data_IF_212783918613
#
_entry.id   IF_212783918613
#
_cell.length_a   1.000
_cell.length_b   1.000
_cell.length_c   1.000
_cell.angle_alpha   90.00
_cell.angle_beta   90.00
_cell.angle_gamma   90.00
#
_symmetry.space_group_name_H-M   'P 1'
#
loop_
_entity.id
_entity.type
_entity.pdbx_description
1 polymer ?
#
# COMPACT_ATOMS: atom_id res chain seq x y z
N UNK A 1 -25.85 27.61 -6.83
CA UNK A 1 -25.50 26.55 -8.01
C UNK A 1 -23.75 25.95 -7.75
N UNK A 2 -24.03 25.19 -6.76
CA UNK A 2 -23.15 24.82 -6.42
C UNK A 2 -22.35 23.49 -7.29
N UNK A 3 -21.38 23.37 -8.29
CA UNK A 3 -20.86 22.07 -8.84
C UNK A 3 -19.87 21.38 -7.95
N UNK A 4 -20.46 20.34 -7.59
CA UNK A 4 -20.13 19.11 -6.72
C UNK A 4 -18.97 18.16 -7.78
N UNK A 5 -17.94 18.45 -7.39
CA UNK A 5 -16.52 17.83 -7.91
C UNK A 5 -16.50 16.31 -7.95
N UNK A 6 -17.12 15.91 -8.46
CA UNK A 6 -17.69 14.34 -8.24
C UNK A 6 -16.67 13.86 -9.36
N UNK A 7 -15.25 13.75 -9.85
CA UNK A 7 -13.86 13.21 -10.58
C UNK A 7 -13.29 12.52 -9.35
N UNK A 8 -13.28 11.68 -8.43
CA UNK A 8 -12.23 11.19 -7.65
C UNK A 8 -12.74 9.23 -7.79
N UNK A 9 -13.76 9.30 -8.48
CA UNK A 9 -13.99 7.72 -8.23
C UNK A 9 -14.34 6.63 -9.58
N UNK A 10 -13.66 7.08 -10.73
CA UNK A 10 -13.56 6.93 -12.24
C UNK A 10 -12.48 5.96 -12.18
N UNK A 11 -11.43 5.97 -11.24
CA UNK A 11 -10.22 5.29 -12.03
C UNK A 11 -10.05 4.23 -11.59
N UNK A 12 -10.45 3.22 -10.33
CA UNK A 12 -10.76 1.99 -10.58
C UNK A 12 -11.13 1.02 -11.51
N UNK A 13 -12.04 1.15 -12.11
CA UNK A 13 -12.53 0.20 -12.71
C UNK A 13 -11.49 -0.69 -14.32
N UNK A 14 -10.15 0.26 -14.74
CA UNK A 14 -9.59 -0.50 -15.36
C UNK A 14 -8.65 -0.48 -15.86
N UNK A 15 -7.62 -0.96 -14.49
CA UNK A 15 -7.10 -1.24 -14.17
C UNK A 15 -6.13 -3.07 -13.77
N UNK A 16 -5.25 -3.32 -14.74
CA UNK A 16 -4.79 -4.87 -14.53
C UNK A 16 -3.04 -4.49 -13.82
N UNK A 17 -2.56 -5.62 -13.19
CA UNK A 17 -2.40 -5.77 -12.38
C UNK A 17 -1.38 -7.24 -12.91
N UNK A 18 0.27 -7.31 -13.98
CA UNK A 18 0.58 -8.39 -13.98
C UNK A 18 2.39 -8.40 -12.73
N UNK A 19 2.19 -9.37 -12.10
CA UNK A 19 2.43 -9.56 -10.50
C UNK A 19 3.60 -10.75 -11.03
N UNK A 20 5.09 -10.19 -11.11
CA UNK A 20 6.34 -10.81 -10.79
C UNK A 20 6.13 -11.47 -9.19
N UNK A 21 5.46 -12.40 -9.19
CA UNK A 21 5.43 -13.54 -7.82
C UNK A 21 7.27 -13.94 -7.53
N UNK A 22 8.41 -14.11 -8.34
CA UNK A 22 9.40 -14.49 -7.88
C UNK A 22 10.20 -13.39 -7.07
N UNK A 23 9.95 -12.29 -7.58
CA UNK A 23 10.38 -10.73 -6.90
C UNK A 23 9.27 -10.24 -5.80
N UNK A 24 8.38 -10.38 -5.77
CA UNK A 24 6.78 -10.11 -4.82
C UNK A 24 6.37 -11.18 -4.32
N UNK A 25 6.10 -12.24 -3.80
CA UNK A 25 5.89 -13.31 -2.93
C UNK A 25 4.85 -12.52 -2.09
N UNK A 26 4.82 -11.98 -1.20
CA UNK A 26 4.33 -11.09 -0.11
C UNK A 26 2.86 -10.49 -1.04
N UNK A 27 1.95 -10.51 -1.12
CA UNK A 27 1.02 -10.09 -2.16
C UNK A 27 0.04 -9.67 -0.76
N UNK A 28 0.17 -9.50 0.13
CA UNK A 28 -0.30 -8.55 1.80
C UNK A 28 -0.41 -6.98 1.67
N UNK A 29 0.82 -7.01 0.73
CA UNK A 29 1.40 -5.73 1.15
C UNK A 29 1.19 -4.91 -0.59
N UNK A 30 0.65 -5.26 -1.52
CA UNK A 30 0.05 -4.80 -2.54
C UNK A 30 -1.51 -4.31 -2.16
N UNK A 31 -2.22 -3.50 -2.86
CA UNK A 31 -3.50 -2.99 -2.92
C UNK A 31 -4.31 -3.50 -3.72
N UNK A 32 -4.80 -4.52 -3.59
CA UNK A 32 -5.04 -5.27 -4.58
C UNK A 32 -6.53 -5.34 -4.74
N UNK A 33 -7.34 -4.27 -4.43
CA UNK A 33 -8.80 -3.93 -4.24
C UNK A 33 -8.73 -2.54 -5.43
N UNK A 34 -7.73 -2.40 -5.88
CA UNK A 34 -7.70 -1.44 -7.46
C UNK A 34 -7.70 -2.04 -8.84
N UNK A 35 -7.48 -3.20 -8.58
CA UNK A 35 -7.52 -3.85 -9.89
C UNK A 35 -8.99 -4.62 -10.08
N UNK A 36 -9.03 -4.70 -11.54
CA UNK A 36 -10.32 -5.72 -12.10
C UNK A 36 -9.50 -6.77 -12.07
N UNK A 37 -8.59 -6.73 -13.39
CA UNK A 37 -7.63 -8.38 -13.14
C UNK A 37 -5.94 -8.41 -12.91
N UNK A 38 -6.03 -9.20 -12.00
CA UNK A 38 -4.58 -10.06 -11.70
C UNK A 38 -3.97 -11.29 -12.52
N UNK A 39 -2.89 -10.84 -12.69
CA UNK A 39 -2.30 -12.00 -13.79
C UNK A 39 -0.82 -12.26 -12.98
N UNK A 40 -0.69 -13.32 -11.98
CA UNK A 40 0.17 -13.60 -11.29
C UNK A 40 0.99 -14.91 -11.96
N UNK A 41 2.55 -14.38 -11.83
CA UNK A 41 3.60 -14.94 -12.73
C UNK A 41 4.56 -15.72 -11.50
N UNK A 42 3.95 -17.01 -11.71
CA UNK A 42 5.24 -17.78 -10.52
C UNK A 42 6.02 -18.52 -11.49
N UNK A 43 7.67 -18.89 -10.68
CA UNK A 43 8.52 -19.41 -11.71
C UNK A 43 8.54 -20.59 -11.27
N UNK A 44 9.39 -21.80 -11.21
CA UNK A 44 9.78 -22.99 -11.72
C UNK A 44 9.62 -23.66 -9.57
N UNK A 45 10.75 -22.61 -8.95
CA UNK A 45 10.68 -22.69 -7.33
C UNK A 45 9.43 -22.68 -6.67
N UNK A 46 8.47 -21.89 -7.59
CA UNK A 46 7.49 -21.53 -6.67
C UNK A 46 6.32 -22.77 -7.04
N UNK A 47 5.80 -23.57 -6.15
CA UNK A 47 4.95 -24.46 -5.90
C UNK A 47 3.70 -24.13 -5.51
N UNK A 48 3.66 -22.96 -4.70
CA UNK A 48 2.51 -22.21 -4.15
C UNK A 48 2.70 -20.58 -3.89
N UNK A 49 0.97 -20.54 -4.29
CA UNK A 49 0.50 -18.82 -4.99
C UNK A 49 0.36 -18.92 -3.68
N UNK A 50 0.57 -17.61 -2.61
CA UNK A 50 -0.62 -17.78 -1.21
C UNK A 50 -1.26 -16.06 -1.61
N UNK A 51 -2.76 -16.24 -1.48
CA UNK A 51 -3.48 -15.29 -2.04
C UNK A 51 -4.18 -14.54 -0.54
N UNK A 52 -4.13 -13.24 -0.15
CA UNK A 52 -4.93 -12.74 0.57
C UNK A 52 -6.22 -12.54 0.48
N UNK A 53 -6.89 -13.75 0.65
CA UNK A 53 -8.41 -13.80 -0.08
C UNK A 53 -9.44 -12.29 0.40
N UNK A 54 -9.04 -11.58 1.41
CA UNK A 54 -9.69 -10.60 2.32
C UNK A 54 -9.20 -9.27 1.24
N UNK A 55 -8.12 -9.14 0.65
CA UNK A 55 -8.22 -8.39 0.13
C UNK A 55 -8.00 -8.10 -1.73
N UNK A 56 -9.40 -9.18 -2.11
CA UNK A 56 -9.92 -9.06 -3.16
C UNK A 56 -10.90 -8.19 -3.08
N UNK A 57 -11.46 -7.30 -4.32
CA UNK A 57 -12.95 -7.05 -4.81
C UNK A 57 -13.92 -8.40 -4.80
N UNK A 58 -14.82 -8.15 -4.70
CA UNK A 58 -15.69 -9.06 -5.17
C UNK A 58 -15.99 -9.17 -6.61
N UNK A 59 -15.51 -8.89 -7.33
CA UNK A 59 -15.30 -9.11 -8.83
C UNK A 59 -13.89 -8.83 -9.67
N UNK A 60 -13.04 -9.90 -9.36
CA UNK A 60 -11.89 -9.61 -9.20
C UNK A 60 -11.37 -10.54 -10.67
N UNK A 61 -11.04 -10.66 -12.09
CA UNK A 61 -10.72 -11.70 -12.71
C UNK A 61 -9.02 -11.94 -12.07
N UNK A 62 -8.68 -13.30 -12.01
CA UNK A 62 -7.66 -13.89 -11.54
C UNK A 62 -7.22 -14.93 -12.28
N UNK A 63 -5.61 -14.59 -13.21
CA UNK A 63 -5.57 -15.74 -13.81
C UNK A 63 -3.67 -15.92 -13.03
N UNK A 64 -3.80 -17.22 -13.07
CA UNK A 64 -1.99 -17.87 -12.45
C UNK A 64 -1.01 -18.46 -14.22
N UNK A 65 0.00 -18.08 -14.11
CA UNK A 65 0.61 -18.21 -15.07
C UNK A 65 1.79 -19.03 -14.33
N UNK A 66 1.75 -20.37 -14.31
CA UNK A 66 3.04 -20.96 -14.32
C UNK A 66 4.17 -21.34 -14.81
N UNK A 67 5.29 -20.98 -14.65
CA UNK A 67 6.66 -20.72 -15.80
C UNK A 67 7.73 -21.88 -15.25
N UNK A 68 7.07 -23.32 -16.29
CA UNK A 68 8.13 -24.40 -15.40
C UNK A 68 9.71 -24.61 -15.56
N UNK A 69 9.75 -23.54 -16.84
CA UNK A 69 11.28 -23.77 -17.18
C UNK A 69 12.24 -22.99 -16.32
N UNK A 70 13.41 -23.51 -16.13
CA UNK A 70 14.43 -23.15 -15.12
C UNK A 70 15.54 -21.92 -15.75
N UNK A 71 15.00 -20.75 -16.95
CA UNK A 71 16.42 -20.06 -17.29
C UNK A 71 16.02 -18.87 -16.51
N UNK A 72 17.28 -17.96 -16.21
CA UNK A 72 17.19 -16.87 -15.68
C UNK A 72 16.21 -15.85 -16.57
N UNK A 73 15.76 -15.20 -15.77
CA UNK A 73 14.63 -13.88 -16.16
C UNK A 73 13.28 -14.77 -17.25
N UNK A 74 13.23 -15.91 -16.85
CA UNK A 74 12.01 -16.36 -17.91
C UNK A 74 11.03 -16.04 -17.36
N UNK A 75 10.56 -16.19 -16.04
CA UNK A 75 9.50 -15.13 -15.30
C UNK A 75 8.74 -13.75 -15.99
N UNK A 76 9.89 -12.97 -16.40
CA UNK A 76 10.05 -11.22 -16.43
C UNK A 76 9.90 -11.80 -18.34
N UNK A 77 10.35 -12.75 -19.33
CA UNK A 77 9.71 -12.52 -20.40
C UNK A 77 8.86 -12.73 -20.77
N UNK A 78 8.01 -13.96 -19.73
CA UNK A 78 6.36 -14.08 -19.94
C UNK A 78 5.75 -13.17 -19.92
N UNK A 79 6.02 -12.44 -18.58
CA UNK A 79 5.60 -11.14 -17.76
C UNK A 79 5.39 -10.22 -19.24
N UNK A 80 6.34 -9.87 -19.87
CA UNK A 80 6.67 -9.04 -20.96
C UNK A 80 5.87 -9.25 -22.28
N UNK A 81 5.82 -10.33 -22.51
CA UNK A 81 5.16 -10.84 -23.58
C UNK A 81 3.69 -10.92 -23.37
N UNK A 82 3.54 -11.33 -21.86
CA UNK A 82 1.52 -11.33 -21.79
C UNK A 82 1.01 -9.71 -21.77
N UNK A 83 2.04 -9.19 -21.44
CA UNK A 83 1.88 -7.70 -21.20
C UNK A 83 1.50 -6.67 -22.68
N UNK A 84 2.63 -6.94 -23.76
CA UNK A 84 2.53 -7.22 -24.63
C UNK A 84 1.06 -7.12 -25.68
N UNK A 85 0.74 -7.96 -25.10
CA UNK A 85 -0.79 -8.87 -25.86
C UNK A 85 -1.94 -8.08 -25.54
N UNK A 86 -1.80 -8.01 -23.95
CA UNK A 86 -2.48 -6.87 -23.13
C UNK A 86 -3.12 -5.24 -24.02
N UNK A 87 -1.78 -4.84 -23.56
CA UNK A 87 -1.18 -3.68 -25.05
C UNK A 87 -2.03 -3.56 -25.93
N UNK A 88 -1.33 -4.61 -26.97
CA UNK A 88 -2.13 -4.81 -28.27
C UNK A 88 -3.26 -4.73 -27.86
N UNK A 89 -4.07 -5.48 -27.48
CA UNK A 89 -5.78 -5.93 -27.29
C UNK A 89 -6.88 -4.49 -26.52
N UNK A 90 -5.91 -3.51 -25.72
CA UNK A 90 -6.65 -2.97 -25.22
C UNK A 90 -6.24 -1.46 -24.94
N UNK A 91 -4.80 -1.28 -25.62
CA UNK A 91 -4.30 -0.16 -25.86
C UNK A 91 -4.10 0.85 -24.78
N UNK A 92 -4.54 2.12 -24.54
CA UNK A 92 -4.48 2.90 -23.37
C UNK A 92 -6.00 3.52 -22.82
N UNK A 93 -7.11 1.96 -23.12
CA UNK A 93 -8.01 1.77 -22.22
C UNK A 93 -7.67 1.32 -20.74
N UNK A 94 -6.90 0.76 -20.72
CA UNK A 94 -6.94 0.67 -19.68
C UNK A 94 -5.44 0.53 -18.96
N UNK A 95 -5.31 0.65 -17.84
CA UNK A 95 -3.55 1.24 -17.07
C UNK A 95 -3.06 -0.27 -16.87
N UNK A 96 -1.70 0.18 -16.94
CA UNK A 96 -1.16 -1.65 -16.62
C UNK A 96 -0.04 -1.43 -15.24
N UNK A 97 -0.43 -1.87 -14.41
CA UNK A 97 0.99 -1.87 -12.95
C UNK A 97 1.59 -3.47 -13.59
N UNK A 98 3.15 -3.07 -13.26
CA UNK A 98 4.31 -4.52 -13.05
C UNK A 98 4.29 -4.40 -11.93
N UNK A 99 4.04 -5.43 -10.74
CA UNK A 99 3.97 -5.65 -9.50
C UNK A 99 5.64 -6.55 -9.19
N UNK A 100 6.85 -6.12 -9.30
CA UNK A 100 7.94 -6.17 -9.02
C UNK A 100 9.20 -5.44 -8.18
N UNK A 101 9.27 -6.21 -7.41
CA UNK A 101 10.85 -4.84 -6.93
C UNK A 101 11.85 -4.90 -8.07
N UNK A 102 11.65 -6.02 -8.92
CA UNK A 102 12.75 -5.94 -9.85
C UNK A 102 13.08 -4.13 -10.83
N UNK A 103 13.90 -3.76 -10.87
CA UNK A 103 14.18 -2.63 -11.87
C UNK A 103 14.24 -2.63 -13.19
N UNK A 104 14.31 -4.02 -13.30
CA UNK A 104 14.87 -4.30 -14.93
C UNK A 104 13.57 -4.17 -15.87
N UNK A 105 12.07 -4.23 -14.98
CA UNK A 105 10.86 -3.11 -16.28
C UNK A 105 10.82 -1.86 -16.01
N UNK A 106 11.22 -1.28 -15.65
CA UNK A 106 11.83 0.56 -15.73
C UNK A 106 11.69 0.91 -17.32
N UNK A 107 12.76 0.35 -17.54
CA UNK A 107 12.72 0.46 -19.33
C UNK A 107 11.63 0.57 -20.08
N UNK A 108 11.10 -1.17 -19.96
CA UNK A 108 9.76 -1.50 -20.68
C UNK A 108 8.47 -0.92 -20.45
N UNK A 109 8.57 0.08 -19.03
CA UNK A 109 7.43 1.24 -18.73
C UNK A 109 7.64 2.11 -18.93
N UNK A 110 8.96 2.77 -19.32
CA UNK A 110 9.27 4.12 -19.94
C UNK A 110 8.76 3.56 -21.51
N UNK A 111 8.81 2.63 -22.42
CA UNK A 111 8.73 2.45 -23.34
C UNK A 111 7.24 2.40 -23.82
N UNK A 112 6.71 2.10 -22.70
CA UNK A 112 5.14 2.18 -23.58
C UNK A 112 4.27 3.50 -22.83
N UNK A 113 5.30 4.41 -21.76
CA UNK A 113 4.99 5.14 -21.58
C UNK A 113 4.97 6.34 -22.57
N UNK A 114 6.53 6.49 -23.19
CA UNK A 114 6.55 7.38 -24.76
C UNK A 114 5.50 6.81 -25.73
N UNK A 115 4.51 5.47 -25.74
CA UNK A 115 3.73 5.27 -26.88
C UNK A 115 2.49 5.71 -25.98
N UNK A 116 2.04 6.58 -24.97
CA UNK A 116 0.90 6.94 -24.71
C UNK A 116 -0.13 6.04 -24.13
N UNK A 117 0.61 4.75 -23.68
CA UNK A 117 0.46 3.60 -22.60
C UNK A 117 0.55 3.89 -21.37
N UNK A 118 -0.56 4.18 -20.66
CA UNK A 118 -0.78 4.52 -19.15
C UNK A 118 -0.13 2.57 -18.59
N UNK A 119 1.30 2.93 -18.05
CA UNK A 119 2.05 1.66 -17.46
C UNK A 119 3.14 2.10 -16.54
N UNK A 120 3.15 1.50 -15.01
CA UNK A 120 3.82 1.82 -14.46
C UNK A 120 4.28 0.36 -13.47
N UNK A 121 5.53 0.46 -12.75
CA UNK A 121 6.24 -0.28 -12.05
C UNK A 121 5.69 0.09 -10.51
N UNK A 122 4.68 -1.03 -9.92
CA UNK A 122 4.68 -0.85 -8.18
C UNK A 122 5.55 -2.02 -8.04
N UNK A 123 6.36 -1.21 -6.81
CA UNK A 123 7.43 -2.22 -5.90
C UNK A 123 6.87 -2.17 -4.38
N UNK A 124 6.53 -3.40 -4.50
CA UNK A 124 6.40 -4.03 -2.63
C UNK A 124 6.78 -3.14 -1.70
N UNK A 125 8.06 -2.90 -1.72
CA UNK A 125 8.98 -2.02 -0.64
C UNK A 125 8.54 -0.25 -0.85
N UNK A 126 8.19 -0.02 -1.93
CA UNK A 126 7.48 1.14 -1.82
C UNK A 126 5.94 1.53 -1.15
N UNK A 127 5.21 0.27 -0.72
CA UNK A 127 4.07 0.22 -0.40
C UNK A 127 4.38 0.02 0.75
N UNK A 128 5.28 -0.08 1.12
CA UNK A 128 5.98 -0.54 2.93
C UNK A 128 6.50 0.88 3.61
N UNK A 129 6.79 1.58 2.55
CA UNK A 129 6.91 3.16 2.89
C UNK A 129 5.49 4.18 2.79
N UNK A 130 4.62 3.44 2.04
CA UNK A 130 3.10 3.98 1.92
C UNK A 130 2.13 3.43 2.33
N UNK A 131 2.65 1.89 3.48
CA UNK A 131 1.66 1.86 4.62
C UNK A 131 1.45 2.80 5.17
N UNK A 132 0.35 3.56 5.19
CA UNK A 132 -0.97 3.95 6.34
C UNK A 132 -0.76 2.62 7.03
N UNK A 133 0.24 1.95 7.76
CA UNK A 133 -0.67 1.01 8.85
C UNK A 133 -1.61 1.24 9.20
N UNK A 134 -2.70 0.85 9.59
CA UNK A 134 -3.71 1.12 9.93
C UNK A 134 -3.65 0.42 11.25
N UNK A 135 -3.14 1.51 11.95
CA UNK A 135 -2.54 0.65 13.23
C UNK A 135 -3.58 0.15 14.27
N UNK A 136 -2.69 -1.21 14.42
CA UNK A 136 -3.81 -1.54 15.36
C UNK A 136 -4.58 -1.37 16.58
N UNK A 137 -5.86 -1.45 16.35
CA UNK A 137 -6.68 -0.56 16.92
C UNK A 137 -6.56 -1.17 18.23
N UNK A 138 -6.33 -2.41 18.76
CA UNK A 138 -6.50 -2.39 19.99
C UNK A 138 -4.77 -2.11 20.54
N UNK A 139 -3.84 -2.06 20.22
CA UNK A 139 -2.38 -1.06 20.38
C UNK A 139 -2.76 0.04 20.43
N UNK A 140 -3.86 1.05 19.78
CA UNK A 140 -3.91 2.25 20.06
C UNK A 140 -4.72 2.43 20.98
N UNK A 141 -5.89 1.69 21.03
CA UNK A 141 -6.93 2.14 22.12
C UNK A 141 -6.00 1.61 23.60
N UNK A 142 -5.03 0.59 23.77
CA UNK A 142 -4.48 0.42 25.26
C UNK A 142 -3.16 1.69 25.40
N UNK A 143 -2.53 2.29 24.65
CA UNK A 143 -1.57 3.56 24.46
C UNK A 143 -2.51 4.68 24.97
N UNK A 144 -3.78 4.99 24.11
CA UNK A 144 -4.68 6.03 24.41
C UNK A 144 -4.86 5.93 25.60
N UNK A 145 -5.32 4.89 26.46
CA UNK A 145 -6.03 4.69 27.95
C UNK A 145 -4.85 5.32 28.62
N UNK A 146 -3.86 4.32 28.45
CA UNK A 146 -2.11 4.68 29.00
C UNK A 146 -1.95 6.29 29.20
N UNK A 147 -2.00 6.89 28.21
CA UNK A 147 -1.85 8.38 27.98
C UNK A 147 -2.71 9.22 28.57
N UNK A 148 -3.99 9.09 28.58
CA UNK A 148 -5.21 9.37 28.86
C UNK A 148 -5.06 9.33 30.53
N UNK A 149 -4.70 8.79 30.93
CA UNK A 149 -4.35 8.54 32.51
C UNK A 149 -2.95 9.45 33.01
N UNK A 150 -2.00 9.12 32.39
CA UNK A 150 -0.79 9.89 32.65
C UNK A 150 -1.00 11.64 32.65
N UNK A 151 -1.96 12.11 31.50
CA UNK A 151 -2.51 13.42 31.54
C UNK A 151 -3.56 13.91 32.58
N UNK A 152 -4.18 12.87 33.28
CA UNK A 152 -4.49 13.15 34.22
C UNK A 152 -3.72 13.46 35.56
N UNK A 153 -2.95 12.50 36.02
CA UNK A 153 -1.85 13.12 37.07
C UNK A 153 -0.69 13.73 36.92
N UNK A 154 -0.32 13.82 35.78
CA UNK A 154 0.91 14.69 35.55
C UNK A 154 0.44 16.02 34.75
N UNK A 155 1.12 17.41 35.65
CA UNK A 155 0.91 18.65 35.25
C UNK A 155 1.34 19.17 34.09
N UNK A 156 2.81 18.33 33.36
CA UNK A 156 3.83 18.92 32.59
C UNK A 156 3.38 17.91 31.33
N UNK A 157 2.29 17.75 30.52
CA UNK A 157 2.19 17.05 29.32
C UNK A 157 2.79 17.83 28.41
N UNK A 158 3.54 17.12 27.17
CA UNK A 158 4.09 17.68 26.11
C UNK A 158 2.85 18.85 25.21
N UNK A 159 3.86 20.04 25.41
CA UNK A 159 3.03 21.36 24.68
C UNK A 159 2.89 21.56 22.94
N UNK A 160 3.79 20.34 22.30
CA UNK A 160 4.18 20.78 21.13
C UNK A 160 4.32 19.15 20.41
N UNK A 161 3.67 19.34 19.11
CA UNK A 161 3.59 18.07 18.69
C UNK A 161 5.09 17.32 18.00
N UNK A 162 5.93 17.52 18.37
CA UNK A 162 7.27 17.51 18.24
C UNK A 162 8.02 17.15 19.80
N UNK A 163 7.34 17.80 20.92
CA UNK A 163 7.60 17.22 22.23
C UNK A 163 6.96 15.76 22.23
N UNK A 164 5.79 15.66 21.62
CA UNK A 164 4.78 14.67 21.85
C UNK A 164 5.12 13.70 21.53
N UNK A 165 5.36 13.60 20.07
CA UNK A 165 5.94 12.66 19.49
C UNK A 165 7.51 12.00 20.07
N UNK A 166 8.04 12.77 20.65
CA UNK A 166 9.38 12.24 21.30
C UNK A 166 8.46 11.75 22.62
N UNK A 167 7.75 12.10 23.39
CA UNK A 167 7.68 11.42 24.53
C UNK A 167 6.65 10.10 24.28
N UNK A 168 6.23 10.03 23.23
CA UNK A 168 5.32 8.78 22.77
C UNK A 168 6.58 7.41 22.13
N UNK A 169 7.18 8.18 21.70
CA UNK A 169 8.90 7.45 20.93
C UNK A 169 9.29 6.84 22.56
N UNK A 170 9.23 7.66 23.48
CA UNK A 170 9.87 6.69 24.86
C UNK A 170 9.39 6.00 25.64
N UNK A 171 8.06 6.07 25.71
CA UNK A 171 6.96 5.26 26.26
C UNK A 171 6.63 3.86 25.82
N UNK A 172 6.82 4.12 24.58
CA UNK A 172 6.54 2.73 23.08
C UNK A 172 7.82 2.08 22.78
N UNK A 173 8.72 2.28 22.77
CA UNK A 173 10.27 1.82 22.67
C UNK A 173 10.14 0.79 21.56
N UNK A 174 10.40 -0.60 21.96
CA UNK A 174 10.40 -1.40 20.84
C UNK A 174 8.78 -1.49 20.16
N UNK A 175 7.68 -1.19 20.68
CA UNK A 175 6.02 -1.29 19.75
C UNK A 175 6.23 0.51 18.97
N UNK A 176 7.05 1.27 18.79
CA UNK A 176 7.14 2.55 18.56
C UNK A 176 7.29 1.91 17.09
N UNK A 177 6.13 2.84 16.56
CA UNK A 177 5.75 3.05 14.80
C UNK A 177 5.25 4.14 14.60
N UNK A 178 5.29 4.99 13.73
CA UNK A 178 5.29 6.05 13.13
C UNK A 178 3.43 5.94 12.93
N UNK A 179 3.15 5.27 12.78
CA UNK A 179 1.82 4.91 12.11
C UNK A 179 0.71 4.61 13.74
N UNK A 180 1.36 3.98 14.38
CA UNK A 180 1.09 3.96 16.13
C UNK A 180 0.67 4.93 16.35
N UNK A 181 1.69 5.93 16.71
CA UNK A 181 1.72 7.32 17.47
C UNK A 181 1.17 8.05 16.37
N UNK A 182 0.92 8.13 15.19
CA UNK A 182 -0.36 8.84 14.86
C UNK A 182 -1.88 8.06 15.27
N UNK A 183 -1.97 7.05 15.51
CA UNK A 183 -3.48 6.50 15.45
C UNK A 183 -3.69 7.09 16.76
N UNK A 184 -2.51 6.83 18.16
CA UNK A 184 -2.65 7.38 19.53
C UNK A 184 -3.10 8.42 19.17
N UNK A 185 -2.24 10.14 18.56
CA UNK A 185 -3.06 11.18 18.58
C UNK A 185 -4.29 11.24 18.45
N UNK A 186 -4.78 11.01 16.86
CA UNK A 186 -5.68 11.11 16.33
C UNK A 186 -6.53 10.87 17.39
N UNK A 187 -6.84 9.44 17.73
CA UNK A 187 -7.64 9.15 19.04
C UNK A 187 -7.72 9.79 20.51
N UNK A 188 -6.59 10.65 20.90
CA UNK A 188 -6.57 11.29 21.65
C UNK A 188 -7.51 12.12 21.71
N UNK A 189 -7.03 13.21 20.08
CA UNK A 189 -8.19 14.09 20.04
C UNK A 189 -9.60 13.99 19.45
N UNK A 190 -9.94 12.48 18.93
CA UNK A 190 -11.04 12.18 18.29
C UNK A 190 -12.15 12.42 20.33
N UNK A 191 -11.03 11.87 21.25
CA UNK A 191 -11.88 11.56 23.04
C UNK A 191 -11.77 13.20 23.53
N UNK A 192 -11.67 14.35 22.54
CA UNK A 192 -11.41 15.30 22.96
C UNK A 192 -10.71 15.49 24.35
N UNK A 193 -9.72 14.37 24.24
CA UNK A 193 -8.39 14.65 25.36
C UNK A 193 -7.27 15.70 25.09
N UNK A 194 -6.72 15.88 24.03
CA UNK A 194 -6.20 16.54 23.36
C UNK A 194 -6.74 17.73 22.18
N UNK A 195 -6.04 18.29 22.34
CA UNK A 195 -6.26 19.56 20.82
C UNK A 195 -5.11 19.40 20.53
N UNK A 196 -5.29 20.01 18.72
CA UNK A 196 -3.83 20.66 18.14
C UNK A 196 -4.55 21.61 17.24
N UNK A 197 -3.72 22.75 17.66
CA UNK A 197 -3.36 23.72 16.87
C UNK A 197 -2.33 24.27 15.97
N UNK A 198 -2.09 24.14 14.95
CA UNK A 198 -0.70 23.92 14.55
C UNK A 198 0.09 23.50 15.35
N UNK A 199 1.32 23.44 15.71
CA UNK A 199 2.30 22.86 17.02
C UNK A 199 1.81 22.86 18.46
N UNK A 200 1.12 23.66 18.09
CA UNK A 200 0.60 23.82 19.92
C UNK A 200 -0.24 22.80 20.09
N UNK A 201 -0.21 21.98 21.63
CA UNK A 201 -0.67 20.97 21.93
C UNK A 201 -1.51 21.45 23.44
N UNK A 202 -2.98 21.37 23.76
CA UNK A 202 -3.55 21.56 25.17
C UNK A 202 -4.48 20.33 25.31
N UNK A 203 -4.17 20.09 26.45
CA UNK A 203 -4.80 18.80 27.34
C UNK A 203 -5.97 19.06 27.63
#
# INVERSE_FOLDING_TARGET
MEKVNINREKNTENCIALIDYENCSNLTEIPLNIYTELIIFSGAKQNNVALPVSAFPEAVKLTLRHVSETSRNNVDFHLVLELGQYVYRYGSEKEYHIVSADKGYDGIVRTLQMRGIRCRRVSPAKVLSAKIAVPDMDIVIRWTNKIQQTAREVRNMPATAETFNNYLKSQMRDEWRDALANGVRDELVRRGIMKIKGNKITW
#
